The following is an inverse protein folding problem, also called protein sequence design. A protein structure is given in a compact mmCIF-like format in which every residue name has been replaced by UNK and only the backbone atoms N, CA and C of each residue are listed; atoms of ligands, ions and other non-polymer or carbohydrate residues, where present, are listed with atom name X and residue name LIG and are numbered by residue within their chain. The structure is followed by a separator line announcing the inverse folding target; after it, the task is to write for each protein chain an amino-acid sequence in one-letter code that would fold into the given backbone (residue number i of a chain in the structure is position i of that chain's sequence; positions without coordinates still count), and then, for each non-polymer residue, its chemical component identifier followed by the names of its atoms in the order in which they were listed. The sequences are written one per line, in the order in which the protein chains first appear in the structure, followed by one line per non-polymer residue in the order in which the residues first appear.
data_IF_582827520960
#
_entry.id   IF_582827520960
#
_cell.length_a   1.000
_cell.length_b   1.000
_cell.length_c   1.000
_cell.angle_alpha   90.00
_cell.angle_beta   90.00
_cell.angle_gamma   90.00
#
_symmetry.space_group_name_H-M   'P 1'
#
loop_
_entity.id
_entity.type
_entity.pdbx_description
1 polymer ?
#
# COMPACT_ATOMS: atom_id res chain seq x y z
N UNK A 1 -58.57 8.96 -8.11
CA UNK A 1 -58.41 8.93 -6.76
C UNK A 1 -56.87 8.16 -7.17
N UNK A 2 -55.72 8.73 -7.70
CA UNK A 2 -54.61 8.42 -8.28
C UNK A 2 -53.65 8.71 -6.91
N UNK A 3 -52.71 8.03 -6.13
CA UNK A 3 -51.97 8.04 -5.68
C UNK A 3 -50.72 7.67 -5.40
N UNK A 4 -49.84 8.32 -6.71
CA UNK A 4 -48.30 8.13 -6.75
C UNK A 4 -47.80 8.28 -5.72
N UNK A 5 -46.70 7.17 -5.17
CA UNK A 5 -45.71 7.00 -4.48
C UNK A 5 -44.48 7.21 -5.00
N UNK A 6 -44.01 8.57 -5.33
CA UNK A 6 -42.70 8.41 -5.58
C UNK A 6 -41.88 8.42 -4.84
N UNK A 7 -41.13 6.99 -4.65
CA UNK A 7 -39.83 6.15 -3.65
C UNK A 7 -38.70 7.11 -4.69
N UNK A 8 -38.04 8.15 -3.87
CA UNK A 8 -36.72 8.63 -4.31
C UNK A 8 -35.89 7.46 -3.75
N UNK A 9 -34.55 6.82 -4.22
CA UNK A 9 -33.95 6.58 -3.85
C UNK A 9 -32.47 7.59 -3.12
N UNK A 10 -32.53 6.36 -2.07
CA UNK A 10 -31.38 7.34 -0.83
C UNK A 10 -30.68 7.63 -1.73
N UNK A 11 -29.87 8.65 -1.84
CA UNK A 11 -28.34 9.18 -2.12
C UNK A 11 -27.39 8.73 -1.62
N UNK A 12 -27.52 7.83 -0.39
CA UNK A 12 -26.40 7.42 0.60
C UNK A 12 -25.79 6.29 0.01
N UNK A 13 -26.43 5.37 -0.99
CA UNK A 13 -25.26 4.15 -1.17
C UNK A 13 -24.68 4.39 -2.37
N UNK A 14 -24.52 5.30 -2.98
CA UNK A 14 -23.39 5.95 -3.88
C UNK A 14 -21.95 6.18 -3.65
N UNK A 15 -21.97 6.46 -2.08
CA UNK A 15 -20.86 7.01 -1.50
C UNK A 15 -19.73 5.87 -1.02
N UNK A 16 -20.12 4.88 -0.60
CA UNK A 16 -19.31 3.33 -0.39
C UNK A 16 -18.84 2.37 -1.78
N UNK A 17 -19.08 2.80 -2.51
CA UNK A 17 -18.01 2.46 -3.79
C UNK A 17 -17.53 3.11 -4.79
N UNK A 18 -16.77 4.28 -4.60
CA UNK A 18 -16.21 5.26 -5.68
C UNK A 18 -15.06 4.54 -5.23
N UNK A 19 -14.63 3.75 -6.27
CA UNK A 19 -12.93 3.45 -6.39
C UNK A 19 -12.32 4.72 -6.79
N UNK A 20 -13.07 6.15 -7.36
CA UNK A 20 -12.65 7.16 -7.61
C UNK A 20 -12.74 8.27 -6.85
N UNK A 21 -11.66 8.78 -6.32
CA UNK A 21 -11.52 10.32 -5.73
C UNK A 21 -11.83 10.56 -7.54
N UNK A 22 -12.93 12.02 -7.94
CA UNK A 22 -12.79 12.76 -9.21
C UNK A 22 -12.04 12.79 -9.42
N UNK A 23 -11.83 12.23 -11.19
CA UNK A 23 -10.33 12.20 -12.18
C UNK A 23 -9.34 13.89 -11.15
N UNK A 24 -8.18 13.15 -10.20
CA UNK A 24 -7.56 13.84 -9.75
C UNK A 24 -6.29 14.24 -10.68
N UNK A 25 -6.23 13.71 -11.36
CA UNK A 25 -5.31 13.45 -13.01
C UNK A 25 -5.27 15.29 -13.49
N UNK A 26 -6.58 15.81 -13.70
CA UNK A 26 -6.55 17.30 -14.04
C UNK A 26 -6.10 18.03 -13.07
N UNK A 27 -7.03 18.05 -11.73
CA UNK A 27 -6.75 18.86 -10.73
C UNK A 27 -5.07 18.74 -9.89
N UNK A 28 -3.94 17.82 -10.63
CA UNK A 28 -2.60 17.74 -10.35
C UNK A 28 -2.23 18.76 -11.93
N UNK A 29 -2.34 18.00 -12.92
CA UNK A 29 -2.05 18.77 -14.26
C UNK A 29 -2.37 20.45 -13.95
N UNK A 30 -3.46 20.55 -13.65
CA UNK A 30 -4.11 22.28 -13.35
C UNK A 30 -3.37 23.23 -13.19
N UNK A 31 -2.59 22.87 -12.10
CA UNK A 31 -1.51 23.49 -11.16
C UNK A 31 -0.43 23.92 -11.61
N UNK A 32 -0.12 23.21 -13.24
CA UNK A 32 1.14 23.36 -13.59
C UNK A 32 1.21 24.70 -15.04
N UNK A 33 -0.04 25.26 -15.02
CA UNK A 33 -0.50 26.76 -16.16
C UNK A 33 -0.18 27.04 -15.31
N UNK A 34 -0.85 27.95 -13.86
CA UNK A 34 -0.79 28.73 -13.27
C UNK A 34 0.86 29.41 -13.02
N UNK A 35 1.08 30.29 -13.55
CA UNK A 35 1.72 31.20 -12.56
C UNK A 35 2.56 31.05 -11.74
N UNK A 36 4.36 31.61 -12.23
CA UNK A 36 5.57 31.31 -11.28
C UNK A 36 6.01 31.79 -9.97
N UNK A 37 4.58 32.26 -8.96
CA UNK A 37 4.32 32.41 -7.32
C UNK A 37 3.22 31.70 -7.32
N UNK A 38 3.87 30.56 -6.41
CA UNK A 38 3.01 30.45 -5.34
C UNK A 38 3.89 28.89 -4.40
N UNK A 39 4.61 28.98 -3.59
CA UNK A 39 5.37 28.33 -2.47
C UNK A 39 5.07 26.59 -2.34
N UNK A 40 6.36 25.96 -2.32
CA UNK A 40 5.92 24.30 -2.15
C UNK A 40 4.70 23.98 -2.03
N UNK A 41 4.41 23.28 -3.15
CA UNK A 41 3.78 22.29 -2.99
C UNK A 41 4.76 20.94 -3.89
N UNK A 42 4.40 19.48 -3.56
CA UNK A 42 5.12 18.86 -3.60
C UNK A 42 5.06 18.45 -5.11
N UNK A 43 5.59 18.79 -5.89
CA UNK A 43 5.47 18.60 -7.68
C UNK A 43 5.85 17.19 -7.48
N UNK A 44 4.46 16.30 -7.77
CA UNK A 44 4.22 14.84 -7.39
C UNK A 44 5.17 14.26 -8.91
N UNK A 45 5.99 13.41 -8.55
CA UNK A 45 7.42 12.97 -9.60
C UNK A 45 6.45 12.28 -10.79
N UNK A 46 7.15 12.13 -12.16
CA UNK A 46 6.66 11.00 -12.91
C UNK A 46 6.52 9.80 -12.73
N UNK A 47 7.42 9.26 -11.60
CA UNK A 47 6.90 8.04 -11.40
C UNK A 47 5.89 7.40 -9.89
N UNK A 48 5.96 8.85 -9.63
CA UNK A 48 4.27 8.90 -8.42
C UNK A 48 2.90 8.82 -9.29
N UNK A 49 3.13 9.49 -10.37
CA UNK A 49 1.65 9.58 -11.13
C UNK A 49 1.97 8.05 -12.23
N UNK A 50 2.46 7.36 -12.57
CA UNK A 50 2.66 6.14 -13.18
C UNK A 50 2.49 5.00 -12.13
N UNK A 51 2.88 4.70 -10.59
CA UNK A 51 2.45 4.30 -10.38
C UNK A 51 1.25 4.25 -9.50
N UNK A 52 0.23 5.41 -9.77
CA UNK A 52 -0.53 5.65 -9.38
C UNK A 52 -1.38 4.78 -10.13
N UNK A 53 -1.25 5.14 -11.38
CA UNK A 53 -1.78 4.52 -12.80
C UNK A 53 -2.03 3.06 -12.38
N UNK A 54 -0.76 2.51 -12.38
CA UNK A 54 -0.72 0.90 -12.05
C UNK A 54 -1.79 0.50 -11.57
N UNK A 55 -1.54 1.31 -10.07
CA UNK A 55 -2.41 0.53 -8.75
C UNK A 55 -3.97 0.77 -9.61
N UNK A 56 -4.25 1.81 -9.68
CA UNK A 56 -5.91 1.93 -10.12
C UNK A 56 -6.27 0.97 -11.36
N UNK A 57 -5.30 0.70 -12.13
CA UNK A 57 -5.49 -0.13 -13.51
C UNK A 57 -5.69 -1.83 -12.44
N UNK A 58 -4.60 -2.07 -11.45
CA UNK A 58 -4.82 -3.17 -11.25
C UNK A 58 -6.26 -3.30 -10.25
N UNK A 59 -6.86 -2.76 -10.03
CA UNK A 59 -8.01 -2.71 -9.51
C UNK A 59 -9.07 -3.53 -10.28
N UNK A 60 -8.86 -2.07 -11.25
CA UNK A 60 -10.11 -2.94 -12.68
C UNK A 60 -9.21 -4.08 -13.60
N UNK A 61 -8.44 -4.86 -13.13
CA UNK A 61 -8.06 -6.06 -13.13
C UNK A 61 -8.90 -7.11 -12.48
N UNK A 62 -8.84 -6.54 -11.01
CA UNK A 62 -9.32 -7.87 -9.81
C UNK A 62 -10.67 -7.37 -10.20
N UNK A 63 -11.47 -6.36 -10.37
CA UNK A 63 -12.62 -6.40 -11.07
C UNK A 63 -13.33 -7.11 -11.81
N UNK A 64 -12.20 -7.33 -12.73
CA UNK A 64 -12.55 -8.16 -14.16
C UNK A 64 -12.59 -9.35 -13.83
N UNK A 65 -11.36 -10.22 -13.13
CA UNK A 65 -11.32 -11.13 -12.47
C UNK A 65 -12.39 -11.87 -11.69
N UNK A 66 -13.28 -10.90 -10.93
CA UNK A 66 -14.58 -10.98 -10.61
C UNK A 66 -15.80 -11.19 -11.61
N UNK A 67 -15.58 -10.11 -12.33
CA UNK A 67 -16.64 -10.33 -13.18
C UNK A 67 -16.78 -11.67 -14.19
N UNK A 68 -15.52 -12.31 -14.09
CA UNK A 68 -15.18 -13.47 -15.00
C UNK A 68 -15.76 -14.75 -14.39
N UNK A 69 -15.28 -14.84 -13.03
CA UNK A 69 -16.00 -15.33 -12.00
C UNK A 69 -17.50 -15.26 -11.98
N UNK A 70 -18.11 -14.29 -11.90
CA UNK A 70 -19.94 -14.26 -11.84
C UNK A 70 -20.12 -14.73 -13.05
N UNK A 71 -19.79 -14.53 -14.46
CA UNK A 71 -19.97 -15.05 -15.47
C UNK A 71 -19.76 -16.24 -15.34
N UNK A 72 -19.17 -17.26 -14.83
CA UNK A 72 -18.84 -18.62 -14.93
C UNK A 72 -20.09 -19.34 -14.34
N UNK A 73 -20.39 -18.35 -12.98
CA UNK A 73 -21.63 -18.99 -12.25
C UNK A 73 -22.64 -18.97 -12.97
N UNK A 74 -22.59 -17.88 -13.28
CA UNK A 74 -23.98 -17.43 -14.46
C UNK A 74 -23.77 -18.52 -15.80
N UNK A 75 -23.14 -19.68 -15.98
CA UNK A 75 -22.83 -20.49 -17.17
C UNK A 75 -23.11 -21.68 -16.31
N UNK A 76 -22.90 -21.93 -15.15
CA UNK A 76 -23.42 -22.95 -14.47
C UNK A 76 -24.92 -22.91 -14.29
N UNK A 77 -25.23 -21.53 -13.48
CA UNK A 77 -26.97 -21.58 -13.18
C UNK A 77 -27.95 -21.45 -13.88
N UNK A 78 -27.21 -20.92 -15.68
CA UNK A 78 -27.82 -21.22 -16.74
C UNK A 78 -28.16 -22.70 -17.00
N UNK A 79 -27.39 -23.76 -16.87
CA UNK A 79 -27.20 -24.62 -17.48
C UNK A 79 -28.36 -25.59 -16.75
N UNK A 80 -28.36 -25.09 -14.93
CA UNK A 80 -28.99 -25.92 -14.19
C UNK A 80 -30.62 -25.83 -14.35
N UNK A 81 -30.67 -24.10 -14.45
CA UNK A 81 -32.17 -23.35 -14.70
C UNK A 81 -32.61 -24.28 -16.07
N UNK A 82 -31.96 -24.58 -17.20
CA UNK A 82 -32.35 -25.32 -18.43
C UNK A 82 -32.77 -26.84 -18.45
N UNK A 83 -31.92 -27.65 -17.44
CA UNK A 83 -32.46 -28.57 -16.56
C UNK A 83 -33.30 -28.41 -16.05
N UNK A 84 -33.77 -27.21 -15.20
CA UNK A 84 -34.95 -27.53 -14.24
C UNK A 84 -36.12 -27.38 -15.07
N UNK A 85 -35.96 -26.64 -16.20
CA UNK A 85 -37.63 -26.75 -16.96
C UNK A 85 -37.63 -27.21 -17.97
N UNK A 86 -36.78 -28.33 -18.22
CA UNK A 86 -36.79 -29.41 -18.85
C UNK A 86 -37.64 -30.81 -18.15
N UNK A 87 -37.70 -30.89 -16.97
CA UNK A 87 -38.27 -31.71 -15.93
C UNK A 87 -40.12 -31.57 -16.15
N UNK A 88 -40.28 -32.85 -16.15
CA UNK A 88 -41.85 -33.34 -16.61
C UNK A 88 -42.77 -32.71 -15.98
N UNK A 89 -42.29 -32.13 -14.28
CA UNK A 89 -43.46 -31.42 -13.28
C UNK A 89 -42.47 -30.64 -12.63
N UNK A 90 -42.20 -29.76 -12.92
CA UNK A 90 -41.42 -28.46 -12.67
C UNK A 90 -42.27 -27.95 -11.52
N UNK A 91 -41.54 -27.77 -10.51
CA UNK A 91 -42.27 -27.12 -8.65
C UNK A 91 -42.57 -25.18 -9.61
N UNK A 92 -43.47 -24.58 -9.64
CA UNK A 92 -44.13 -23.63 -10.18
C UNK A 92 -43.16 -22.82 -9.27
N UNK A 93 -43.55 -22.99 -8.01
CA UNK A 93 -42.68 -22.11 -7.27
C UNK A 93 -41.51 -21.75 -6.75
N UNK A 94 -40.49 -23.26 -7.46
CA UNK A 94 -39.30 -23.51 -7.26
C UNK A 94 -39.02 -22.53 -8.63
N UNK A 95 -39.54 -22.56 -9.68
CA UNK A 95 -39.27 -22.23 -10.98
C UNK A 95 -39.18 -20.79 -11.04
N UNK A 96 -39.98 -20.43 -10.33
CA UNK A 96 -40.39 -18.60 -9.99
C UNK A 96 -39.52 -17.98 -8.96
N UNK A 97 -38.65 -18.54 -8.26
CA UNK A 97 -37.53 -18.06 -7.33
C UNK A 97 -35.86 -17.99 -8.35
N UNK A 98 -35.90 -19.56 -9.22
CA UNK A 98 -34.75 -19.52 -9.72
C UNK A 98 -34.83 -18.57 -10.99
N UNK A 99 -35.63 -18.54 -11.29
CA UNK A 99 -35.67 -17.13 -12.66
C UNK A 99 -35.65 -16.01 -12.28
N UNK A 100 -36.01 -15.51 -11.05
CA UNK A 100 -35.46 -14.53 -9.93
C UNK A 100 -34.27 -14.30 -9.91
N UNK A 101 -33.61 -15.58 -9.30
CA UNK A 101 -32.63 -15.48 -8.98
C UNK A 101 -31.52 -15.21 -10.10
N UNK A 102 -31.68 -15.76 -11.33
CA UNK A 102 -31.08 -15.81 -12.33
C UNK A 102 -31.25 -14.57 -13.50
N UNK A 103 -32.32 -13.45 -13.10
CA UNK A 103 -32.48 -12.36 -13.71
C UNK A 103 -32.02 -11.68 -12.61
N UNK A 104 -31.79 -11.41 -11.79
CA UNK A 104 -31.00 -10.59 -10.96
C UNK A 104 -29.79 -10.98 -10.86
N UNK A 105 -29.12 -11.33 -11.08
CA UNK A 105 -27.55 -12.03 -11.34
C UNK A 105 -27.12 -11.23 -12.53
N UNK A 106 -28.04 -11.86 -13.57
CA UNK A 106 -27.84 -11.65 -14.80
C UNK A 106 -27.71 -9.58 -14.96
N UNK A 107 -28.84 -9.16 -14.23
CA UNK A 107 -28.97 -7.94 -13.92
C UNK A 107 -27.60 -6.65 -13.74
N UNK A 108 -27.02 -7.63 -12.30
CA UNK A 108 -26.11 -7.52 -11.70
C UNK A 108 -24.98 -7.67 -12.57
N UNK A 109 -24.69 -8.36 -13.09
CA UNK A 109 -23.46 -8.59 -14.28
C UNK A 109 -23.36 -7.69 -15.37
N UNK A 110 -24.75 -6.92 -15.99
CA UNK A 110 -24.49 -6.44 -17.40
C UNK A 110 -24.21 -5.47 -16.83
N UNK A 111 -25.13 -4.93 -15.31
CA UNK A 111 -24.39 -3.44 -14.63
C UNK A 111 -23.05 -2.91 -14.66
N UNK A 112 -22.83 -4.25 -13.81
CA UNK A 112 -21.51 -4.20 -13.52
C UNK A 112 -20.50 -3.83 -14.75
N UNK A 113 -20.74 -4.92 -15.66
CA UNK A 113 -19.44 -4.93 -17.01
C UNK A 113 -20.12 -3.63 -17.78
N UNK A 114 -21.15 -2.73 -17.40
CA UNK A 114 -20.96 -1.70 -18.19
C UNK A 114 -20.33 -0.60 -17.35
N UNK A 115 -20.52 -0.57 -16.27
CA UNK A 115 -19.57 0.13 -15.51
C UNK A 115 -18.22 -0.03 -15.61
N UNK A 116 -17.74 -0.81 -15.72
CA UNK A 116 -16.21 -1.43 -16.04
C UNK A 116 -15.83 -0.90 -17.64
N UNK A 117 -16.67 -0.44 -18.49
CA UNK A 117 -16.12 -0.58 -19.84
C UNK A 117 -16.26 0.96 -19.55
N UNK A 118 -17.05 1.68 -18.76
CA UNK A 118 -17.07 2.85 -18.67
C UNK A 118 -15.33 3.25 -18.31
N UNK A 119 -15.02 2.46 -16.83
CA UNK A 119 -13.82 2.99 -16.57
C UNK A 119 -12.31 3.00 -17.31
N UNK A 120 -12.96 1.64 -18.04
CA UNK A 120 -11.48 1.21 -19.13
C UNK A 120 -11.68 2.21 -19.83
N UNK A 121 -12.73 2.85 -20.69
CA UNK A 121 -12.65 4.20 -21.35
C UNK A 121 -12.22 5.17 -20.81
N UNK A 122 -12.06 5.71 -19.45
CA UNK A 122 -11.45 6.61 -18.50
C UNK A 122 -10.06 6.14 -18.78
N UNK A 123 -9.70 5.12 -18.72
CA UNK A 123 -8.32 4.53 -18.10
C UNK A 123 -7.24 4.62 -19.71
N UNK A 124 -8.10 4.72 -20.42
CA UNK A 124 -7.65 4.91 -21.63
C UNK A 124 -7.02 6.26 -22.71
N UNK A 125 -8.38 7.36 -21.82
CA UNK A 125 -8.10 8.90 -21.79
C UNK A 125 -6.94 9.31 -20.98
N UNK A 126 -7.07 8.93 -19.68
CA UNK A 126 -5.75 8.92 -18.78
C UNK A 126 -4.74 8.78 -19.10
N UNK A 127 -4.28 7.39 -19.56
CA UNK A 127 -2.88 6.99 -20.46
C UNK A 127 -2.84 7.77 -21.63
N UNK A 128 -3.64 8.41 -22.34
CA UNK A 128 -3.27 9.40 -23.53
C UNK A 128 -2.22 10.10 -23.17
N UNK A 129 -3.41 10.52 -22.01
CA UNK A 129 -2.35 12.66 -21.12
C UNK A 129 -0.90 11.78 -20.25
N UNK A 130 -0.83 11.06 -19.92
CA UNK A 130 -0.06 9.99 -19.67
C UNK A 130 1.48 10.14 -20.17
N UNK A 131 1.08 9.68 -21.86
CA UNK A 131 2.10 9.31 -22.78
C UNK A 131 2.55 10.82 -23.22
N UNK A 132 1.64 11.95 -23.32
CA UNK A 132 1.94 13.49 -23.63
C UNK A 132 2.73 13.81 -22.53
N UNK A 133 2.19 13.81 -21.20
CA UNK A 133 3.21 14.28 -20.01
C UNK A 133 4.69 13.44 -19.55
N UNK A 134 5.21 12.33 -19.84
CA UNK A 134 6.07 11.31 -20.29
C UNK A 134 6.54 12.60 -21.14
N UNK A 135 6.14 12.11 -22.19
CA UNK A 135 6.91 13.03 -23.60
C UNK A 135 7.22 14.26 -23.25
N UNK A 136 6.67 15.04 -22.25
CA UNK A 136 6.90 16.22 -21.92
C UNK A 136 8.03 16.86 -21.08
N UNK A 137 8.16 15.92 -20.00
CA UNK A 137 9.11 15.47 -18.50
C UNK A 137 10.37 14.96 -19.38
N UNK A 138 10.40 14.29 -20.91
CA UNK A 138 11.47 13.64 -21.01
C UNK A 138 12.21 15.03 -21.39
N UNK A 139 11.65 16.04 -21.78
CA UNK A 139 12.62 17.57 -22.65
C UNK A 139 13.40 17.74 -21.03
N UNK A 140 12.84 17.95 -19.84
CA UNK A 140 13.00 18.83 -18.49
C UNK A 140 14.37 17.45 -18.04
N UNK A 141 14.86 16.29 -18.52
CA UNK A 141 15.62 15.79 -18.01
C UNK A 141 15.40 14.66 -16.56
N UNK A 142 13.76 15.04 -16.38
CA UNK A 142 13.41 14.63 -15.17
C UNK A 142 12.88 12.69 -15.44
N UNK A 143 12.60 11.95 -16.52
CA UNK A 143 11.90 11.06 -17.09
C UNK A 143 13.23 10.01 -17.14
N UNK A 144 12.92 8.68 -15.95
CA UNK A 144 13.71 7.24 -16.40
C UNK A 144 12.72 6.57 -17.70
N UNK A 145 14.26 5.87 -18.20
CA UNK A 145 13.55 5.19 -19.11
C UNK A 145 12.61 4.05 -17.94
N UNK A 146 12.79 3.55 -17.32
CA UNK A 146 12.20 2.35 -16.34
C UNK A 146 10.47 3.25 -16.37
N UNK A 147 10.36 4.22 -15.66
CA UNK A 147 9.18 4.51 -15.86
C UNK A 147 8.10 4.85 -17.18
N UNK A 148 8.64 4.63 -18.54
CA UNK A 148 8.32 4.37 -19.63
C UNK A 148 8.00 2.92 -20.17
N UNK A 149 8.41 1.94 -19.81
CA UNK A 149 8.67 0.73 -19.66
C UNK A 149 7.54 -0.02 -18.99
N UNK A 150 7.42 0.67 -17.58
CA UNK A 150 6.26 0.13 -16.84
C UNK A 150 5.15 0.78 -17.44
N UNK A 151 4.97 1.98 -17.96
CA UNK A 151 3.72 2.41 -18.75
C UNK A 151 3.25 1.78 -20.01
N UNK A 152 4.18 1.21 -20.43
CA UNK A 152 3.72 0.51 -21.55
C UNK A 152 3.86 -1.05 -21.30
N UNK A 153 3.98 -1.43 -19.95
CA UNK A 153 3.09 -2.59 -19.64
C UNK A 153 1.95 -2.63 -19.18
N UNK A 154 1.60 -1.48 -18.66
CA UNK A 154 0.15 -1.16 -17.93
C UNK A 154 -0.31 -1.08 -19.38
N UNK A 155 0.47 -0.43 -20.28
CA UNK A 155 -1.00 -0.57 -21.60
C UNK A 155 -1.13 -1.95 -22.21
N UNK A 156 -0.49 -2.83 -22.45
CA UNK A 156 -0.52 -3.71 -22.81
C UNK A 156 -1.24 -4.88 -21.57
N UNK A 157 -1.48 -4.62 -20.67
CA UNK A 157 -2.17 -4.86 -19.59
C UNK A 157 -4.04 -3.89 -19.94
N UNK A 158 -4.16 -3.21 -19.61
CA UNK A 158 -5.48 -2.51 -20.52
C UNK A 158 -5.99 -2.75 -21.72
N UNK A 159 -4.99 -3.31 -22.17
CA UNK A 159 -5.59 -3.92 -23.81
C UNK A 159 -5.85 -5.25 -23.69
N UNK A 160 -5.10 -5.91 -22.98
CA UNK A 160 -5.63 -7.19 -22.58
C UNK A 160 -7.02 -7.33 -21.36
N UNK A 161 -7.37 -6.60 -20.55
CA UNK A 161 -8.34 -6.36 -19.98
C UNK A 161 -9.90 -5.68 -21.05
N UNK A 162 -9.43 -4.77 -22.03
CA UNK A 162 -10.51 -4.71 -23.03
C UNK A 162 -11.17 -6.24 -23.27
N UNK A 163 -10.11 -6.52 -24.09
CA UNK A 163 -10.70 -7.73 -24.62
C UNK A 163 -11.26 -8.79 -24.22
N UNK A 164 -10.75 -8.91 -22.66
CA UNK A 164 -11.29 -9.77 -21.49
C UNK A 164 -13.02 -9.32 -21.28
N UNK A 165 -12.71 -7.96 -21.84
CA UNK A 165 -14.42 -7.30 -21.08
C UNK A 165 -15.08 -7.77 -22.40
N UNK A 166 -14.39 -7.68 -23.73
CA UNK A 166 -15.49 -7.58 -24.55
C UNK A 166 -16.11 -8.91 -24.52
N UNK A 167 -15.34 -9.82 -24.74
CA UNK A 167 -15.34 -11.42 -24.17
C UNK A 167 -16.32 -11.14 -23.25
N UNK A 168 -16.15 -11.11 -22.00
CA UNK A 168 -17.33 -11.20 -21.06
C UNK A 168 -18.79 -11.11 -21.41
N UNK A 169 -18.65 -9.45 -22.00
CA UNK A 169 -20.35 -8.98 -22.85
C UNK A 169 -20.74 -9.56 -23.80
N UNK A 170 -19.60 -10.05 -24.76
CA UNK A 170 -19.78 -10.89 -26.05
C UNK A 170 -20.73 -12.63 -25.00
N UNK A 171 -20.37 -13.00 -24.12
CA UNK A 171 -20.89 -14.23 -23.38
C UNK A 171 -21.97 -13.92 -22.64
N UNK A 172 -22.59 -12.65 -21.78
CA UNK A 172 -23.13 -12.25 -21.22
C UNK A 172 -24.54 -11.99 -22.10
N UNK A 173 -24.11 -11.55 -23.41
CA UNK A 173 -25.14 -11.42 -24.09
C UNK A 173 -25.46 -12.37 -24.78
N UNK A 174 -25.07 -13.80 -24.49
CA UNK A 174 -25.88 -15.37 -24.82
C UNK A 174 -26.84 -15.48 -23.80
N UNK A 175 -26.81 -15.46 -22.87
CA UNK A 175 -27.82 -15.53 -21.59
C UNK A 175 -29.48 -14.48 -22.09
N UNK A 176 -28.98 -13.28 -22.52
CA UNK A 176 -30.46 -12.57 -23.03
C UNK A 176 -31.15 -13.33 -24.16
N UNK A 177 -29.81 -13.85 -24.84
CA UNK A 177 -30.78 -14.64 -26.50
C UNK A 177 -31.66 -15.82 -25.70
N UNK A 178 -30.52 -16.44 -24.66
CA UNK A 178 -31.05 -17.91 -24.42
C UNK A 178 -32.71 -17.55 -23.40
N UNK A 179 -32.76 -16.53 -21.79
CA UNK A 179 -33.73 -16.26 -21.91
C UNK A 179 -34.99 -16.11 -22.72
N UNK A 180 -34.59 -15.39 -24.00
CA UNK A 180 -35.56 -15.14 -24.88
C UNK A 180 -36.17 -16.05 -25.55
N UNK A 181 -35.35 -17.66 -25.25
CA UNK A 181 -36.11 -18.94 -25.77
C UNK A 181 -37.00 -19.61 -25.10
N UNK A 182 -36.93 -19.10 -23.16
CA UNK A 182 -37.92 -19.52 -22.24
C UNK A 182 -38.77 -19.08 -22.14
N UNK A 183 -39.12 -17.32 -22.42
CA UNK A 183 -39.83 -16.73 -22.60
C UNK A 183 -41.26 -17.11 -23.58
N UNK A 184 -40.64 -18.07 -24.65
CA UNK A 184 -41.28 -17.67 -26.06
C UNK A 184 -42.30 -19.66 -25.81
N UNK A 185 -42.95 -19.39 -25.12
CA UNK A 185 -43.68 -20.79 -24.99
C UNK A 185 -44.60 -20.52 -26.45
N UNK A 186 -44.62 -21.77 -26.74
CA UNK A 186 -45.18 -22.09 -28.38
C UNK A 186 -46.56 -22.72 -27.13
N UNK A 187 -47.68 -21.78 -27.77
CA UNK A 187 -49.19 -22.12 -27.89
C UNK A 187 -49.36 -23.78 -28.59
N UNK A 188 -49.26 -24.71 -27.59
CA UNK A 188 -49.82 -26.18 -28.15
C UNK A 188 -50.94 -26.75 -27.39
N UNK A 189 -52.09 -26.19 -27.64
CA UNK A 189 -53.43 -26.51 -27.45
C UNK A 189 -53.60 -28.09 -27.38
N UNK A 190 -54.06 -28.63 -26.47
CA UNK A 190 -55.17 -29.86 -26.06
C UNK A 190 -55.00 -30.92 -26.76
N UNK A 191 -54.53 -32.36 -25.77
CA UNK A 191 -56.03 -32.96 -25.28
C UNK A 191 -55.45 -34.03 -24.21
N UNK A 192 -56.58 -34.37 -23.03
CA UNK A 192 -57.14 -34.99 -22.11
C UNK A 192 -55.72 -36.70 -22.35
N UNK A 193 -55.47 -37.03 -21.01
CA UNK A 193 -56.27 -38.06 -20.52
C UNK A 193 -56.15 -38.32 -19.02
N UNK A 194 -57.61 -38.69 -18.60
CA UNK A 194 -57.21 -39.29 -16.94
C UNK A 194 -56.71 -40.19 -16.91
N UNK A 195 -56.04 -40.30 -15.71
CA UNK A 195 -55.85 -41.70 -14.84
C UNK A 195 -55.44 -42.02 -13.34
N UNK A 196 -56.77 -41.95 -12.66
CA UNK A 196 -56.66 -42.25 -11.23
C UNK A 196 -56.06 -43.65 -11.24
N UNK A 197 -54.48 -43.27 -10.10
CA UNK A 197 -54.48 -44.17 -9.49
C UNK A 197 -53.50 -43.68 -7.80
N UNK A 198 -54.15 -44.09 -7.10
CA UNK A 198 -53.88 -44.96 -5.36
C UNK A 198 -52.89 -43.80 -4.77
N UNK A 199 -53.32 -43.14 -3.50
CA UNK A 199 -52.29 -43.39 -2.64
C UNK A 199 -52.48 -44.37 -1.90
N UNK A 200 -50.90 -45.47 -1.30
CA UNK A 200 -50.88 -45.20 0.07
C UNK A 200 -49.08 -45.52 -0.15
N UNK A 201 -48.92 -44.80 1.22
CA UNK A 201 -47.25 -44.75 1.75
C UNK A 201 -46.44 -43.40 1.56
N UNK A 202 -46.87 -42.36 1.33
CA UNK A 202 -46.83 -40.67 1.64
C UNK A 202 -46.16 -40.12 3.38
N UNK A 203 -46.45 -41.09 4.60
CA UNK A 203 -46.11 -40.17 5.82
C UNK A 203 -44.57 -40.57 6.00
N UNK A 204 -43.86 -41.78 5.80
CA UNK A 204 -42.38 -41.91 6.56
C UNK A 204 -41.55 -41.30 6.17
N UNK A 205 -41.59 -41.21 4.45
CA UNK A 205 -40.39 -40.34 3.41
C UNK A 205 -40.70 -39.16 3.97
N UNK A 206 -41.69 -38.24 3.85
CA UNK A 206 -41.81 -36.65 4.22
C UNK A 206 -41.41 -36.20 5.45
N UNK A 207 -41.22 -37.04 6.45
CA UNK A 207 -40.48 -37.01 7.59
C UNK A 207 -39.25 -36.76 7.82
N UNK A 208 -38.67 -37.83 7.06
CA UNK A 208 -37.23 -38.24 6.82
C UNK A 208 -36.57 -36.46 5.87
N UNK A 209 -37.44 -36.50 4.40
CA UNK A 209 -36.73 -35.51 4.01
C UNK A 209 -37.05 -33.87 4.27
N UNK A 210 -37.80 -33.88 5.18
CA UNK A 210 -38.08 -32.33 6.19
C UNK A 210 -37.18 -32.47 6.98
N UNK A 211 -36.86 -33.57 8.12
CA UNK A 211 -35.62 -33.57 8.64
C UNK A 211 -34.37 -33.66 8.43
N UNK A 212 -34.40 -33.84 6.95
CA UNK A 212 -33.00 -33.42 6.32
C UNK A 212 -32.27 -31.80 5.70
N UNK A 213 -33.56 -31.34 5.40
CA UNK A 213 -33.71 -29.77 4.86
C UNK A 213 -33.68 -29.01 6.63
N UNK A 214 -34.16 -29.60 7.68
CA UNK A 214 -33.97 -28.61 8.62
C UNK A 214 -32.50 -29.01 9.25
N UNK A 215 -31.93 -30.36 8.86
CA UNK A 215 -30.49 -30.35 9.40
C UNK A 215 -30.20 -29.38 8.52
N UNK A 216 -29.67 -29.47 7.08
CA UNK A 216 -29.22 -28.33 6.35
C UNK A 216 -29.42 -27.30 6.70
N UNK A 217 -30.47 -26.93 7.10
CA UNK A 217 -30.49 -24.94 7.27
C UNK A 217 -30.28 -25.29 8.69
N UNK A 218 -29.70 -25.92 10.04
CA UNK A 218 -29.39 -25.73 11.40
C UNK A 218 -27.82 -25.71 11.21
N UNK A 219 -26.97 -26.59 9.59
CA UNK A 219 -25.75 -26.45 9.27
C UNK A 219 -25.57 -25.27 8.69
N UNK A 220 -25.99 -24.49 7.93
CA UNK A 220 -26.06 -22.87 7.22
C UNK A 220 -26.12 -22.15 8.05
N UNK A 221 -26.96 -21.71 9.33
CA UNK A 221 -27.01 -21.25 10.18
C UNK A 221 -25.53 -21.31 11.50
N UNK A 222 -25.01 -22.55 11.55
CA UNK A 222 -23.94 -22.46 11.94
C UNK A 222 -22.78 -22.06 11.31
N UNK A 223 -22.65 -22.52 10.36
CA UNK A 223 -21.75 -21.97 9.18
C UNK A 223 -21.80 -20.29 9.39
N UNK A 224 -23.03 -19.36 9.36
CA UNK A 224 -23.41 -18.10 9.42
C UNK A 224 -22.79 -17.72 10.82
N UNK A 225 -22.92 -18.08 11.64
CA UNK A 225 -22.63 -17.46 13.32
C UNK A 225 -21.07 -18.16 13.09
N UNK A 226 -20.44 -18.83 12.45
CA UNK A 226 -19.07 -18.82 12.77
C UNK A 226 -18.54 -17.64 11.98
N UNK A 227 -19.20 -17.09 10.61
CA UNK A 227 -18.37 -16.17 9.80
C UNK A 227 -18.82 -14.91 10.75
N UNK A 228 -19.60 -14.61 11.36
CA UNK A 228 -20.02 -13.87 11.97
C UNK A 228 -19.61 -13.31 12.93
N UNK A 229 -18.84 -14.54 14.25
CA UNK A 229 -17.87 -14.22 14.81
C UNK A 229 -16.39 -13.77 14.32
N UNK A 230 -16.32 -14.38 13.23
CA UNK A 230 -14.63 -14.40 12.89
C UNK A 230 -14.89 -13.00 11.84
N UNK A 231 -16.09 -12.03 11.56
CA UNK A 231 -16.05 -11.10 10.76
C UNK A 231 -16.24 -9.80 11.62
N UNK A 232 -16.85 -10.03 13.06
CA UNK A 232 -16.78 -9.38 14.59
C UNK A 232 -14.75 -9.03 15.08
N UNK A 233 -13.93 -10.24 14.76
CA UNK A 233 -13.26 -10.11 15.41
C UNK A 233 -11.73 -9.08 14.18
N UNK A 234 -12.01 -9.75 12.81
CA UNK A 234 -11.31 -8.76 12.00
C UNK A 234 -12.45 -7.52 12.00
N UNK A 235 -12.95 -7.13 12.33
CA UNK A 235 -13.71 -5.49 12.74
C UNK A 235 -12.93 -5.28 13.61
N UNK A 236 -13.05 -5.87 14.91
CA UNK A 236 -12.00 -5.26 15.82
C UNK A 236 -10.76 -4.96 15.96
N UNK A 237 -9.96 -6.20 14.85
CA UNK A 237 -8.29 -5.92 14.36
C UNK A 237 -8.27 -4.75 13.66
N UNK A 238 -9.31 -4.53 12.79
CA UNK A 238 -9.34 -3.48 11.80
C UNK A 238 -9.29 -1.93 13.07
N UNK A 239 -9.98 -2.16 13.45
CA UNK A 239 -10.38 -0.32 15.03
C UNK A 239 -9.15 -0.60 15.31
N UNK A 240 -8.35 -1.74 15.90
CA UNK A 240 -7.04 -1.58 16.63
C UNK A 240 -5.82 -1.18 15.52
N UNK A 241 -5.95 -1.78 14.58
CA UNK A 241 -4.88 -1.19 13.49
C UNK A 241 -4.82 -0.10 13.02
N UNK A 242 -6.27 0.47 12.85
CA UNK A 242 -6.39 2.57 12.82
C UNK A 242 -6.12 2.89 13.85
N UNK A 243 -6.38 2.90 14.89
CA UNK A 243 -5.77 3.26 16.46
C UNK A 243 -3.84 3.64 16.06
N UNK A 244 -3.40 2.11 15.88
CA UNK A 244 -1.67 2.76 15.88
C UNK A 244 -1.79 3.17 14.49
N UNK A 245 -2.40 3.04 13.34
CA UNK A 245 -2.24 3.81 12.68
C UNK A 245 -1.85 5.38 12.77
N UNK A 246 -3.29 5.95 13.10
CA UNK A 246 -2.96 7.44 14.28
C UNK A 246 -2.51 7.60 14.85
N UNK A 247 -1.92 6.84 15.72
CA UNK A 247 -0.70 7.15 17.23
C UNK A 247 0.26 7.40 15.98
N UNK A 248 1.02 6.14 15.38
CA UNK A 248 2.24 6.59 14.21
C UNK A 248 2.14 7.63 13.44
N UNK A 249 1.12 8.14 12.65
CA UNK A 249 0.92 9.44 12.04
C UNK A 249 1.29 10.56 13.10
N UNK A 250 0.88 10.66 13.89
CA UNK A 250 1.53 11.59 15.22
C UNK A 250 2.46 11.56 15.77
N UNK A 251 3.26 10.11 15.71
CA UNK A 251 4.83 10.47 15.93
C UNK A 251 5.72 10.71 14.42
N UNK A 252 4.94 9.86 13.29
CA UNK A 252 5.95 11.03 12.43
C UNK A 252 5.95 12.29 12.49
N UNK A 253 4.74 13.10 12.45
CA UNK A 253 4.61 14.44 12.58
C UNK A 253 5.30 15.17 13.84
N UNK A 254 5.07 14.52 14.70
CA UNK A 254 6.70 14.89 15.84
C UNK A 254 7.33 15.18 15.75
N UNK A 255 8.29 13.65 14.98
CA UNK A 255 9.82 13.78 14.41
C UNK A 255 10.12 14.49 13.16
N UNK A 256 9.32 14.84 12.35
CA UNK A 256 9.24 15.50 10.60
C UNK A 256 9.72 17.16 11.92
N UNK A 257 8.93 17.66 12.70
CA UNK A 257 9.00 18.89 13.90
C UNK A 257 10.92 19.13 14.25
N UNK A 258 10.82 18.01 15.00
CA UNK A 258 11.90 18.00 15.76
C UNK A 258 13.01 17.44 14.56
N UNK A 259 13.34 17.47 13.94
CA UNK A 259 14.16 17.45 12.65
C UNK A 259 14.19 18.54 11.83
N UNK A 260 13.05 19.01 11.65
CA UNK A 260 12.87 20.72 11.24
C UNK A 260 13.93 21.62 12.52
N UNK A 261 13.34 21.33 13.59
CA UNK A 261 14.32 22.31 14.31
C UNK A 261 15.47 21.54 14.36
N UNK A 262 16.23 20.55 14.43
CA UNK A 262 17.63 20.35 14.37
C UNK A 262 18.29 20.90 13.13
N UNK A 263 18.01 21.06 12.61
CA UNK A 263 18.09 21.37 10.74
C UNK A 263 18.10 22.36 10.82
N UNK A 264 17.69 24.10 11.51
CA UNK A 264 17.51 24.54 11.83
C UNK A 264 19.05 25.48 12.59
N UNK A 265 19.12 24.57 13.55
CA UNK A 265 20.22 24.70 14.43
C UNK A 265 21.35 24.11 14.07
N UNK A 266 21.00 23.30 12.96
CA UNK A 266 22.63 22.46 12.32
C UNK A 266 23.17 23.71 11.24
N UNK A 267 21.88 24.59 10.62
CA UNK A 267 22.65 25.66 9.94
C UNK A 267 23.03 26.91 10.49
N UNK A 268 22.49 27.17 11.70
CA UNK A 268 22.79 28.57 12.39
C UNK A 268 24.48 28.11 13.17
N UNK A 269 24.94 26.74 13.11
CA UNK A 269 25.99 26.16 13.71
C UNK A 269 26.89 26.27 12.45
N UNK A 270 26.71 26.11 11.13
CA UNK A 270 27.72 25.74 10.02
C UNK A 270 27.84 27.71 9.70
N UNK A 271 27.04 28.27 9.61
CA UNK A 271 27.14 29.64 9.36
C UNK A 271 27.91 30.36 10.31
N UNK A 272 28.19 30.13 11.45
CA UNK A 272 28.58 30.26 12.43
C UNK A 272 30.42 29.89 12.54
N UNK A 273 30.63 28.89 12.00
CA UNK A 273 31.26 28.19 11.49
C UNK A 273 32.47 28.76 10.91
N UNK A 274 31.90 29.12 9.40
CA UNK A 274 32.51 29.74 8.07
C UNK A 274 32.67 31.17 9.03
N UNK A 275 32.05 32.05 9.46
CA UNK A 275 32.43 33.08 10.41
C UNK A 275 33.87 32.89 10.60
N UNK A 276 33.52 31.68 11.84
CA UNK A 276 35.09 32.03 12.51
C UNK A 276 36.08 31.15 11.15
N UNK A 277 35.66 30.29 10.59
CA UNK A 277 37.06 30.25 9.64
C UNK A 277 37.58 31.29 8.77
N UNK A 278 36.90 32.12 8.29
CA UNK A 278 36.48 33.07 8.02
C UNK A 278 37.87 34.48 8.69
N UNK A 279 37.18 34.82 9.76
CA UNK A 279 37.82 35.24 10.85
C UNK A 279 39.45 34.71 11.10
N UNK A 280 39.57 33.94 10.93
CA UNK A 280 40.89 32.74 11.43
C UNK A 280 41.85 32.92 10.05
N UNK A 281 41.71 32.88 8.56
CA UNK A 281 42.09 33.30 8.02
C UNK A 281 42.26 34.96 7.96
N UNK A 282 41.68 35.89 8.18
CA UNK A 282 42.34 36.86 8.06
C UNK A 282 43.60 37.26 9.05
N UNK A 283 43.24 36.52 10.37
CA UNK A 283 44.14 36.36 11.65
C UNK A 283 45.41 35.92 11.05
N UNK A 284 45.20 34.90 10.44
CA UNK A 284 46.63 34.33 9.51
C UNK A 284 47.78 34.85 9.11
N UNK A 285 46.65 35.64 7.87
CA UNK A 285 46.99 36.86 7.02
C UNK A 285 48.48 37.94 7.85
N UNK A 286 47.34 38.27 8.74
CA UNK A 286 47.97 39.57 9.43
C UNK A 286 49.10 39.37 10.77
N UNK A 287 48.89 37.65 11.00
CA UNK A 287 50.18 36.83 11.54
C UNK A 287 51.30 37.43 10.87
N UNK A 288 51.32 36.29 9.41
CA UNK A 288 52.20 36.26 8.32
C UNK A 288 52.75 37.54 8.06
N UNK A 289 52.30 38.80 7.84
CA UNK A 289 52.64 40.10 7.65
C UNK A 289 53.34 40.80 8.75
N UNK A 290 53.45 40.28 10.27
CA UNK A 290 53.98 40.50 11.37
C UNK A 290 54.71 39.94 11.28
N UNK A 291 54.93 38.45 11.18
CA UNK A 291 56.59 37.79 10.84
C UNK A 291 57.00 38.14 9.93
N UNK A 292 56.53 38.62 8.89
CA UNK A 292 57.72 38.98 8.26
C UNK A 292 58.21 40.51 8.09
N UNK A 293 57.58 41.45 9.26
CA UNK A 293 58.29 42.96 9.40
C UNK A 293 59.33 42.38 10.25
N UNK A 294 58.58 41.45 11.27
CA UNK A 294 59.95 40.88 12.34
C UNK A 294 61.32 40.76 11.86
N UNK A 295 61.10 39.71 11.27
CA UNK A 295 62.17 39.28 10.42
C UNK A 295 63.25 40.08 9.56
N UNK A 296 62.60 40.89 9.09
CA UNK A 296 63.27 42.20 8.78
C UNK A 296 63.69 43.02 9.48
N UNK A 297 63.30 43.23 10.62
CA UNK A 297 63.80 43.93 11.86
C UNK A 297 64.93 42.95 12.00
N UNK A 298 65.51 42.26 12.10
CA UNK A 298 66.24 41.10 12.93
C UNK A 298 67.60 40.58 12.18
N UNK A 299 68.03 41.29 10.99
CA UNK A 299 69.52 41.65 11.03
C UNK A 299 70.33 42.67 11.91
N UNK A 300 71.22 42.41 12.48
CA UNK A 300 72.16 43.26 12.96
C UNK A 300 71.80 43.12 14.63
N UNK A 301 71.63 42.37 15.40
CA UNK A 301 71.81 41.64 16.58
C UNK A 301 73.31 41.23 16.75
N UNK A 302 74.16 41.52 16.36
CA UNK A 302 75.36 40.89 16.84
C UNK A 302 76.56 42.28 16.70
N UNK A 303 76.37 43.17 17.73
CA UNK A 303 77.72 43.93 18.42
C UNK A 303 76.66 44.13 20.18
N UNK A 304 77.30 43.79 20.88
CA UNK A 304 77.34 44.35 22.04
C UNK A 304 77.99 45.40 22.78
N UNK A 305 77.31 46.37 22.79
CA UNK A 305 77.73 47.81 23.10
C UNK A 305 76.87 48.57 22.83
N UNK A 306 75.77 48.87 23.70
CA UNK A 306 75.50 50.77 23.92
C UNK A 306 73.82 50.18 24.86
N UNK A 307 73.97 50.63 25.70
CA UNK A 307 72.91 51.00 26.42
C UNK A 307 71.75 52.41 25.99
N UNK A 308 70.63 51.95 25.46
CA UNK A 308 69.77 52.67 25.08
C UNK A 308 68.36 53.20 26.23
N UNK A 309 68.62 54.09 26.60
CA UNK A 309 67.12 55.11 27.07
C UNK A 309 65.86 54.66 26.52
N UNK A 310 64.93 54.17 27.30
CA UNK A 310 63.57 53.96 26.65
C UNK A 310 62.78 55.17 25.82
N UNK A 311 63.19 54.92 24.50
CA UNK A 311 62.71 55.69 23.60
C UNK A 311 61.14 55.03 22.97
N UNK A 312 60.09 55.22 23.14
CA UNK A 312 58.31 55.06 22.35
C UNK A 312 58.45 53.57 21.90
N UNK A 313 59.37 53.35 20.89
CA UNK A 313 59.64 51.75 19.82
C UNK A 313 59.76 50.81 21.30
N UNK A 314 60.66 51.00 22.09
CA UNK A 314 60.54 50.05 23.35
C UNK A 314 59.39 49.64 24.42
N UNK A 315 58.64 50.69 24.33
CA UNK A 315 57.46 50.81 24.87
C UNK A 315 56.32 50.23 24.06
N UNK A 316 56.33 50.24 22.80
CA UNK A 316 55.34 49.33 21.56
C UNK A 316 56.24 47.86 21.08
N UNK A 317 57.64 47.87 21.59
CA UNK A 317 57.84 46.46 21.58
C UNK A 317 57.18 45.23 22.98
N UNK A 318 57.04 46.36 23.90
CA UNK A 318 56.52 45.50 25.35
C UNK A 318 54.82 45.17 25.04
N UNK A 319 54.41 46.24 24.74
CA UNK A 319 53.21 46.15 24.00
C UNK A 319 52.98 44.87 23.24
N UNK A 320 53.24 44.90 21.77
CA UNK A 320 53.52 44.22 20.83
C UNK A 320 53.55 42.32 21.55
N UNK A 321 54.60 42.26 22.38
CA UNK A 321 55.04 41.01 23.38
C UNK A 321 53.78 40.84 24.02
N UNK A 322 53.22 41.29 24.87
CA UNK A 322 51.69 41.53 25.74
C UNK A 322 50.59 40.99 24.79
N UNK A 323 50.70 41.20 23.39
CA UNK A 323 49.36 41.01 23.00
C UNK A 323 49.45 39.58 22.33
N UNK A 324 50.92 39.49 21.70
CA UNK A 324 51.05 37.65 20.99
C UNK A 324 51.18 36.71 22.35
N UNK A 325 51.57 37.11 23.87
CA UNK A 325 51.11 36.57 24.57
C UNK A 325 50.12 35.59 24.63
N UNK A 326 49.00 36.54 24.91
CA UNK A 326 47.53 37.01 24.89
C UNK A 326 47.11 36.19 23.35
N UNK A 327 47.60 36.42 22.33
CA UNK A 327 47.02 35.35 20.80
C UNK A 327 47.57 34.75 21.57
N UNK A 328 48.58 33.90 21.60
CA UNK A 328 49.26 32.92 21.88
C UNK A 328 48.33 31.93 22.95
N UNK A 329 47.88 32.48 24.06
CA UNK A 329 47.01 31.76 25.09
C UNK A 329 45.55 31.24 24.40
N UNK A 330 44.98 32.37 23.34
CA UNK A 330 43.86 32.33 22.75
C UNK A 330 43.85 31.40 21.79
N UNK A 331 45.09 31.20 21.01
CA UNK A 331 45.13 30.02 19.80
C UNK A 331 45.20 28.40 21.08
N UNK A 332 46.33 28.50 21.82
CA UNK A 332 46.68 27.11 22.55
C UNK A 332 44.77 26.80 23.47
N UNK A 333 43.45 27.71 23.95
CA UNK A 333 42.43 27.15 24.29
C UNK A 333 41.42 27.35 23.20
N UNK A 334 42.05 27.42 21.82
CA UNK A 334 41.23 27.18 20.89
C UNK A 334 41.71 25.61 20.51
N UNK A 335 42.89 25.09 20.28
CA UNK A 335 43.45 24.01 20.24
C UNK A 335 43.15 22.95 20.47
N UNK A 336 42.95 23.30 22.15
CA UNK A 336 42.49 22.32 23.08
C UNK A 336 40.88 21.78 22.83
N UNK A 337 40.30 23.36 22.51
CA UNK A 337 38.50 22.87 22.04
C UNK A 337 38.13 22.03 21.13
N UNK A 338 39.48 22.49 19.71
CA UNK A 338 39.14 21.70 18.83
C UNK A 338 39.61 19.85 18.80
N UNK A 339 40.67 19.46 19.65
CA UNK A 339 40.89 18.64 19.97
C UNK A 339 39.66 17.82 20.86
N UNK A 340 39.19 18.50 21.88
CA UNK A 340 37.88 17.93 22.53
C UNK A 340 36.88 17.36 21.78
N UNK A 341 36.89 18.51 20.58
CA UNK A 341 35.61 18.57 19.54
C UNK A 341 35.79 17.00 18.79
N UNK A 342 37.08 16.97 18.30
CA UNK A 342 37.68 15.67 17.66
C UNK A 342 37.27 14.49 18.15
N UNK A 343 37.54 14.11 19.33
CA UNK A 343 37.60 13.26 20.50
C UNK A 343 35.86 12.91 20.50
N UNK A 344 35.24 13.85 20.88
CA UNK A 344 33.25 13.66 20.80
C UNK A 344 33.14 13.29 19.34
N UNK A 345 33.64 13.92 18.20
CA UNK A 345 32.92 13.54 17.11
C UNK A 345 33.47 12.04 17.06
N UNK A 346 34.48 11.77 17.06
CA UNK A 346 34.80 10.23 17.21
C UNK A 346 33.96 9.06 17.75
N UNK A 347 33.68 9.53 18.47
CA UNK A 347 32.55 9.01 19.82
C UNK A 347 31.40 8.69 19.52
N UNK A 348 30.74 9.78 18.82
CA UNK A 348 29.49 10.15 17.89
C UNK A 348 29.15 8.92 17.01
N UNK A 349 30.65 9.29 16.16
CA UNK A 349 30.53 7.88 15.06
C UNK A 349 30.61 6.86 15.12
N UNK A 350 31.33 6.47 16.28
CA UNK A 350 31.49 4.92 17.13
C UNK A 350 29.69 4.50 17.29
N UNK A 351 29.42 5.53 18.08
CA UNK A 351 28.00 5.24 18.54
C UNK A 351 26.80 4.82 16.96
N UNK A 352 27.07 5.88 16.27
CA UNK A 352 26.25 5.97 14.91
C UNK A 352 26.18 4.14 14.33
N UNK A 353 27.65 3.48 14.15
CA UNK A 353 27.87 2.34 13.81
C UNK A 353 27.73 1.47 14.47
N UNK A 354 27.28 1.49 16.00
CA UNK A 354 26.78 0.55 17.11
C UNK A 354 24.77 0.82 16.88
N UNK A 355 25.29 1.47 16.26
CA UNK A 355 23.32 1.83 15.62
C UNK A 355 23.02 1.00 14.82
N UNK A 356 23.52 1.46 13.60
CA UNK A 356 23.07 0.65 12.79
C UNK A 356 23.82 -0.37 12.57
N UNK A 357 24.92 -1.47 13.40
CA UNK A 357 24.30 -2.76 13.25
C UNK A 357 23.54 -3.45 14.12
N UNK A 358 22.76 -2.52 15.42
CA UNK A 358 21.20 -2.56 15.90
C UNK A 358 20.56 -2.94 15.04
N UNK A 359 20.05 -1.74 14.49
CA UNK A 359 19.20 -1.71 13.46
C UNK A 359 18.75 -2.84 12.18
N UNK A 360 20.47 -2.95 11.68
CA UNK A 360 20.51 -5.01 11.19
C UNK A 360 19.94 -5.77 11.89
N UNK A 361 20.61 -5.88 12.82
CA UNK A 361 20.26 -7.27 13.35
C UNK A 361 18.72 -6.93 13.97
N UNK A 362 18.01 -5.92 14.25
CA UNK A 362 16.54 -5.71 14.28
C UNK A 362 15.76 -6.30 13.59
N UNK A 363 15.90 -6.08 12.18
CA UNK A 363 15.94 -6.30 10.59
C UNK A 363 15.59 -7.93 10.66
N UNK A 364 16.72 -8.77 10.72
CA UNK A 364 16.97 -9.72 10.67
C UNK A 364 16.40 -10.33 11.49
N UNK A 365 16.15 -9.94 12.98
CA UNK A 365 15.60 -10.86 13.78
C UNK A 365 13.61 -10.81 13.77
N UNK A 366 13.34 -9.47 13.08
CA UNK A 366 11.89 -9.12 12.19
C UNK A 366 11.39 -10.28 11.34
N UNK A 367 12.80 -10.40 10.63
CA UNK A 367 12.69 -11.83 9.20
C UNK A 367 12.50 -12.85 9.61
N UNK A 368 13.09 -13.11 10.94
CA UNK A 368 13.25 -14.59 11.19
C UNK A 368 11.48 -15.11 12.16
N UNK A 369 11.46 -13.57 12.71
CA UNK A 369 9.72 -14.23 13.63
C UNK A 369 8.78 -14.36 12.48
N UNK A 370 8.85 -13.77 11.31
CA UNK A 370 8.00 -13.62 10.24
C UNK A 370 7.68 -14.76 9.61
N UNK A 371 9.18 -15.74 9.44
CA UNK A 371 9.22 -16.94 8.94
C UNK A 371 9.00 -18.07 10.22
N UNK A 372 9.27 -17.49 11.11
CA UNK A 372 8.67 -18.71 12.07
C UNK A 372 6.98 -18.71 12.34
N UNK A 373 6.82 -17.58 12.30
CA UNK A 373 4.86 -17.31 12.19
C UNK A 373 4.26 -18.05 11.09
N UNK A 374 5.26 -17.88 9.78
CA UNK A 374 4.47 -19.07 9.04
C UNK A 374 4.74 -19.80 9.01
N UNK A 375 5.74 -20.46 9.56
CA UNK A 375 5.96 -22.13 9.67
C UNK A 375 5.28 -22.74 10.77
N UNK A 376 4.84 -21.53 11.83
CA UNK A 376 3.58 -22.15 12.73
C UNK A 376 2.47 -22.19 12.32
N UNK A 377 2.42 -21.27 11.38
CA UNK A 377 0.55 -21.55 10.49
C UNK A 377 0.92 -22.23 9.59
N UNK A 378 1.61 -23.01 9.20
CA UNK A 378 2.31 -24.39 8.56
C UNK A 378 1.94 -25.28 9.60
N UNK A 379 1.98 -25.36 10.88
CA UNK A 379 1.72 -26.18 11.53
C UNK A 379 0.56 -26.67 12.32
N UNK A 380 -0.12 -25.70 12.76
CA UNK A 380 -1.64 -25.19 13.19
C UNK A 380 -2.13 -25.75 11.93
N UNK A 381 -2.00 -25.95 10.73
CA UNK A 381 -3.15 -27.57 10.15
C UNK A 381 -2.83 -28.64 10.34
N UNK A 382 -1.86 -28.69 11.19
CA UNK A 382 -1.69 -30.15 11.41
C UNK A 382 -1.40 -30.58 12.98
N UNK A 383 -2.67 -31.02 13.41
CA UNK A 383 -3.11 -31.81 14.82
C UNK A 383 -4.12 -32.76 14.65
N UNK A 384 -4.43 -33.57 15.32
CA UNK A 384 -3.27 -34.86 15.29
C UNK A 384 -4.23 -35.99 14.10
N UNK A 385 -3.71 -36.63 13.23
CA UNK A 385 -4.46 -38.09 12.81
C UNK A 385 -3.40 -38.92 12.99
N UNK A 386 -3.40 -39.23 14.45
CA UNK A 386 -2.18 -39.93 15.24
C UNK A 386 -3.35 -40.90 16.72
N UNK A 387 -4.56 -40.38 16.37
CA UNK A 387 -5.44 -40.65 17.73
C UNK A 387 -6.10 -42.17 17.08
N UNK A 388 -5.96 -42.62 15.50
CA UNK A 388 -6.97 -43.89 14.79
C UNK A 388 -6.08 -45.05 14.56
N UNK A 389 -4.94 -45.02 14.81
CA UNK A 389 -3.73 -46.42 15.11
C UNK A 389 -3.84 -47.20 16.12
N UNK A 390 -4.16 -46.87 17.41
CA UNK A 390 -4.06 -47.67 18.27
C UNK A 390 -5.27 -48.79 18.64
N UNK A 391 -6.43 -48.67 18.00
CA UNK A 391 -7.72 -49.83 18.43
C UNK A 391 -7.80 -50.83 17.48
N UNK A 392 -6.84 -51.34 17.00
CA UNK A 392 -7.22 -52.74 16.42
C UNK A 392 -5.76 -53.63 16.09
N UNK A 393 -5.28 -54.24 16.90
CA UNK A 393 -4.67 -55.51 17.47
C UNK A 393 -3.88 -56.13 18.56
N UNK A 394 -5.12 -56.50 19.43
CA UNK A 394 -5.08 -57.04 20.57
C UNK A 394 -6.00 -58.37 19.79
N UNK A 395 -5.35 -59.21 19.30
CA UNK A 395 -5.75 -60.93 19.28
C UNK A 395 -4.71 -61.47 18.35
N UNK A 396 -4.50 -62.49 18.55
CA UNK A 396 -3.36 -63.39 17.45
C UNK A 396 -2.55 -63.17 17.77
N UNK A 397 -1.15 -63.39 19.12
CA UNK A 397 -0.31 -64.57 18.77
C UNK A 397 -0.34 -64.83 19.86
N UNK A 398 -0.67 -66.22 20.69
CA UNK A 398 -0.08 -66.91 21.70
C UNK A 398 1.04 -67.59 21.24
N UNK A 399 2.38 -67.36 21.66
CA UNK A 399 3.52 -68.10 22.31
C UNK A 399 3.29 -69.04 23.24
N UNK A 400 3.24 -70.25 23.14
CA UNK A 400 3.56 -71.07 24.28
C UNK A 400 4.73 -71.58 24.74
N UNK A 401 4.83 -71.52 25.88
CA UNK A 401 6.25 -72.05 26.87
C UNK A 401 5.97 -72.97 26.99
N UNK A 402 7.40 -73.83 26.68
CA UNK A 402 7.74 -75.06 27.27
C UNK A 402 7.20 -76.29 26.88
N UNK A 403 8.28 -77.20 26.51
CA UNK A 403 8.52 -78.83 26.14
C UNK A 403 7.59 -79.19 25.22
#
# INVERSE_FOLDING_TARGET
MDFHYNYEPSSAAASVYSCRPESEFYKTMSRRSSSVADTFQELESVGEVVTRFELDMACVCEKLVNLNLLLMHMETLESDFEAFVSDTNPNMSDLEVKALEFDFLYGFLTSEVSVLETLISDFQADKSNMQEFISSSKFLGETSTEQEDMLQDSEKSLQQSLDQLIEIKARAAMFERNLSRFAGGETRTDKDDSADLSNNDLPELKDKMNLQTVEHQRHIIRMLEKSLEREIDFEKRVSESTQIEEALTMRLHAAEQEVLLAEEETAVALEKSYEADHASAILMDISKELLSKVNKLQPDIKNPGFEPQPTAETLEAKDLKRRIVEAERRANNAESKCKLLSETSNELKGSCEKMVWLEQKLKDTKVKLKLSKSRKNSFEGFEPIVVMMVGVADDYYAIPRFL
#
